data_IF_240146077445
#
_entry.id   IF_240146077445
#
_cell.length_a   1.000
_cell.length_b   1.000
_cell.length_c   1.000
_cell.angle_alpha   90.00
_cell.angle_beta   90.00
_cell.angle_gamma   90.00
#
_symmetry.space_group_name_H-M   'P 1'
#
loop_
_entity.id
_entity.type
_entity.pdbx_description
1 polymer ?
#
# COMPACT_ATOMS: atom_id res chain seq x y z
N UNK A 1 -5.34 12.91 -20.89
CA UNK A 1 -5.38 11.66 -21.46
C UNK A 1 -6.99 11.57 -22.35
N UNK A 2 -7.42 12.40 -21.97
CA UNK A 2 -8.68 12.67 -22.82
C UNK A 2 -8.03 12.40 -24.76
N UNK A 3 -7.00 13.07 -24.87
CA UNK A 3 -6.56 13.07 -26.23
C UNK A 3 -5.73 11.00 -26.66
N UNK A 4 -5.61 11.02 -25.79
CA UNK A 4 -4.78 9.35 -25.80
C UNK A 4 -5.92 8.53 -26.46
N UNK A 5 -7.15 8.08 -25.17
CA UNK A 5 -8.68 7.51 -25.59
C UNK A 5 -8.77 8.01 -27.18
N UNK A 6 -8.57 9.22 -27.97
CA UNK A 6 -9.25 9.65 -28.73
C UNK A 6 -7.94 9.26 -29.91
N UNK A 7 -7.07 8.92 -29.82
CA UNK A 7 -6.08 8.32 -30.55
C UNK A 7 -5.60 7.27 -30.68
N UNK A 8 -6.31 6.35 -29.78
CA UNK A 8 -6.56 4.94 -29.64
C UNK A 8 -8.00 4.30 -29.93
N UNK A 9 -8.99 4.99 -30.32
CA UNK A 9 -10.01 5.13 -30.69
C UNK A 9 -10.02 5.48 -32.37
N UNK A 10 -9.16 6.19 -32.42
CA UNK A 10 -8.75 6.02 -33.83
C UNK A 10 -7.97 5.56 -35.17
N UNK A 11 -6.88 4.46 -33.63
CA UNK A 11 -5.90 3.82 -34.20
C UNK A 11 -7.10 2.40 -34.24
N UNK A 12 -7.71 2.02 -33.63
CA UNK A 12 -9.04 1.15 -33.63
C UNK A 12 -9.60 1.53 -35.41
N UNK A 13 -9.58 2.36 -35.79
CA UNK A 13 -10.37 2.91 -37.14
C UNK A 13 -8.94 2.51 -38.16
N UNK A 14 -8.04 2.22 -37.88
CA UNK A 14 -6.86 2.54 -38.97
C UNK A 14 -6.15 1.13 -39.05
N UNK A 15 -6.39 0.80 -37.70
CA UNK A 15 -5.51 -0.88 -37.35
C UNK A 15 -5.83 -2.15 -37.64
N UNK A 16 -7.65 -1.69 -36.98
CA UNK A 16 -9.02 -3.33 -37.13
C UNK A 16 -8.99 -3.35 -38.76
N UNK A 17 -8.70 -2.63 -39.43
CA UNK A 17 -9.07 -2.55 -41.05
C UNK A 17 -7.82 -3.21 -41.74
N UNK A 18 -6.55 -3.34 -41.38
CA UNK A 18 -5.36 -3.87 -41.47
C UNK A 18 -4.62 -5.14 -40.70
N UNK A 19 -5.05 -5.16 -39.50
CA UNK A 19 -4.83 -6.71 -38.85
C UNK A 19 -5.93 -7.16 -38.27
N UNK A 20 -6.89 -8.20 -38.90
CA UNK A 20 -8.37 -8.67 -38.60
C UNK A 20 -8.13 -9.30 -37.43
N UNK A 21 -8.22 -8.70 -36.16
CA UNK A 21 -8.68 -8.81 -34.73
C UNK A 21 -9.90 -10.08 -34.85
N UNK A 22 -10.51 -10.72 -35.34
CA UNK A 22 -11.88 -11.32 -35.69
C UNK A 22 -12.18 -11.65 -33.98
N UNK A 23 -13.36 -10.67 -33.76
CA UNK A 23 -14.53 -10.78 -32.69
C UNK A 23 -15.75 -11.45 -32.66
N UNK A 24 -16.06 -12.68 -32.24
CA UNK A 24 -17.31 -13.30 -32.54
C UNK A 24 -18.35 -12.44 -31.96
N UNK A 25 -19.33 -12.51 -33.27
CA UNK A 25 -20.69 -11.31 -33.11
C UNK A 25 -20.90 -10.95 -31.52
N UNK A 26 -21.08 -12.08 -30.75
CA UNK A 26 -21.65 -12.44 -29.37
C UNK A 26 -20.64 -11.34 -28.69
N UNK A 27 -19.68 -11.19 -28.68
CA UNK A 27 -18.58 -10.51 -27.60
C UNK A 27 -18.46 -9.29 -28.20
N UNK A 28 -19.39 -8.53 -28.94
CA UNK A 28 -19.10 -7.43 -29.46
C UNK A 28 -19.51 -6.35 -28.19
N UNK A 29 -20.95 -6.61 -28.15
CA UNK A 29 -21.43 -5.82 -26.96
C UNK A 29 -20.34 -5.68 -25.54
N UNK A 30 -19.84 -6.94 -25.47
CA UNK A 30 -19.02 -7.42 -24.04
C UNK A 30 -17.33 -6.50 -24.21
N UNK A 31 -16.66 -6.49 -25.63
CA UNK A 31 -15.86 -5.89 -25.89
C UNK A 31 -16.43 -4.61 -26.36
N UNK A 32 -17.38 -3.78 -26.45
CA UNK A 32 -17.12 -2.40 -27.03
C UNK A 32 -17.48 -1.60 -24.94
N UNK A 33 -17.66 -2.67 -23.95
CA UNK A 33 -18.04 -1.96 -22.67
C UNK A 33 -16.79 -2.36 -22.11
N UNK A 34 -16.36 -3.54 -22.58
CA UNK A 34 -14.72 -3.32 -21.39
C UNK A 34 -13.58 -2.45 -21.82
N UNK A 35 -13.51 -2.04 -23.12
CA UNK A 35 -12.59 -1.56 -23.92
C UNK A 35 -11.97 -0.41 -23.35
N UNK A 36 -12.71 0.54 -22.79
CA UNK A 36 -12.34 1.79 -22.47
C UNK A 36 -11.55 1.26 -20.84
N UNK A 37 -11.88 0.23 -20.25
CA UNK A 37 -10.99 -0.02 -18.91
C UNK A 37 -10.16 -1.05 -19.42
N UNK A 38 -9.69 -1.51 -20.35
CA UNK A 38 -8.77 -2.39 -20.73
C UNK A 38 -7.86 -1.53 -21.14
N UNK A 39 -8.34 -0.28 -21.86
CA UNK A 39 -7.36 0.85 -22.68
C UNK A 39 -6.65 1.53 -21.44
N UNK A 40 -7.50 2.13 -20.26
CA UNK A 40 -6.81 2.45 -18.93
C UNK A 40 -6.06 1.67 -18.31
N UNK A 41 -6.39 0.43 -18.16
CA UNK A 41 -5.24 -0.72 -17.51
C UNK A 41 -4.14 -0.91 -18.41
N UNK A 42 -4.28 -1.05 -19.62
CA UNK A 42 -2.83 -0.85 -20.34
C UNK A 42 -1.81 0.12 -20.32
N UNK A 43 -2.61 1.32 -20.27
CA UNK A 43 -1.80 2.31 -19.56
C UNK A 43 -1.06 2.31 -18.33
N UNK A 44 -2.07 2.14 -16.76
CA UNK A 44 -1.69 1.70 -15.79
C UNK A 44 -0.72 0.38 -15.92
N UNK A 45 -0.48 0.06 -16.34
CA UNK A 45 0.16 -1.89 -16.19
C UNK A 45 1.89 -1.22 -16.72
N UNK A 46 1.73 -0.40 -17.85
CA UNK A 46 2.95 0.58 -18.27
C UNK A 46 3.75 1.20 -17.07
N UNK A 47 3.22 1.79 -16.45
CA UNK A 47 3.43 2.75 -15.04
C UNK A 47 3.91 1.98 -14.19
N UNK A 48 3.29 0.83 -13.70
CA UNK A 48 3.39 -0.06 -12.37
C UNK A 48 4.65 -0.57 -12.66
N UNK A 49 5.52 -0.33 -11.36
CA UNK A 49 6.98 -1.26 -11.45
C UNK A 49 6.86 -2.38 -10.56
N UNK A 50 8.00 -3.46 -10.84
CA UNK A 50 8.17 -4.41 -10.07
C UNK A 50 8.73 -3.66 -8.69
N UNK A 51 8.61 -4.66 -7.23
CA UNK A 51 9.13 -4.31 -6.53
C UNK A 51 8.74 -2.99 -5.92
N UNK A 52 7.60 -2.21 -6.40
CA UNK A 52 6.62 -1.57 -5.83
C UNK A 52 4.50 -1.81 -5.50
N UNK A 53 4.72 -1.78 -7.00
CA UNK A 53 3.13 -2.71 -6.61
C UNK A 53 2.88 -3.58 -7.19
N UNK A 54 3.92 -4.48 -7.27
CA UNK A 54 3.98 -6.06 -7.63
C UNK A 54 5.25 -7.00 -7.33
N UNK A 55 5.33 -8.51 -6.95
CA UNK A 55 6.32 -8.61 -7.21
C UNK A 55 6.54 -10.27 -8.54
N UNK A 56 8.15 -10.16 -8.74
CA UNK A 56 8.16 -11.67 -9.88
C UNK A 56 8.03 -13.10 -8.78
N UNK A 57 6.97 -13.63 -8.36
CA UNK A 57 7.31 -14.80 -7.40
C UNK A 57 7.00 -15.95 -8.13
N UNK A 58 7.62 -17.24 -7.41
CA UNK A 58 7.09 -18.59 -8.01
C UNK A 58 5.97 -18.91 -6.86
N UNK A 59 4.51 -19.68 -7.79
CA UNK A 59 3.42 -19.73 -6.89
C UNK A 59 3.37 -20.87 -5.86
N UNK A 60 3.20 -20.47 -4.64
CA UNK A 60 3.45 -21.36 -3.01
C UNK A 60 2.60 -22.40 -3.82
N UNK A 61 1.48 -22.08 -4.19
CA UNK A 61 -0.19 -23.63 -4.34
C UNK A 61 0.65 -24.87 -4.65
N UNK A 62 1.12 -25.46 -5.65
CA UNK A 62 1.48 -26.89 -6.23
C UNK A 62 3.25 -27.19 -6.19
N UNK A 63 2.78 -28.28 -5.34
CA UNK A 63 4.01 -29.04 -4.86
C UNK A 63 5.05 -29.32 -6.10
N UNK A 64 6.36 -29.57 -5.76
CA UNK A 64 7.43 -29.71 -6.31
C UNK A 64 7.31 -30.11 -7.22
N UNK A 65 7.59 -28.29 -8.41
CA UNK A 65 8.37 -28.69 -9.88
C UNK A 65 8.68 -27.77 -10.27
N UNK A 66 10.75 -28.30 -10.76
CA UNK A 66 11.72 -27.15 -10.44
C UNK A 66 11.59 -25.88 -12.15
N UNK A 67 10.32 -26.13 -12.42
CA UNK A 67 10.05 -25.31 -13.60
C UNK A 67 8.73 -24.24 -13.99
N UNK A 68 8.82 -23.75 -12.91
CA UNK A 68 7.84 -22.81 -12.69
C UNK A 68 8.36 -21.23 -13.02
N UNK A 69 8.23 -20.70 -14.67
CA UNK A 69 7.74 -19.40 -14.50
C UNK A 69 7.34 -18.21 -13.30
N UNK A 70 8.45 -17.57 -12.95
CA UNK A 70 7.59 -16.26 -12.17
C UNK A 70 6.52 -15.91 -12.99
N UNK A 71 5.43 -15.57 -11.55
CA UNK A 71 3.62 -15.25 -11.58
C UNK A 71 4.14 -13.88 -11.18
N UNK A 72 2.82 -12.99 -11.64
CA UNK A 72 2.48 -11.53 -11.07
C UNK A 72 1.87 -11.59 -9.83
N UNK A 73 2.94 -11.34 -8.50
CA UNK A 73 1.77 -11.61 -7.41
C UNK A 73 1.50 -10.30 -6.75
N UNK A 74 0.56 -9.74 -6.23
CA UNK A 74 0.32 -8.07 -5.98
C UNK A 74 0.91 -7.99 -4.20
N UNK A 75 1.64 -6.86 -4.26
CA UNK A 75 1.92 -6.30 -4.08
C UNK A 75 1.02 -5.69 -2.66
N UNK A 76 0.85 -5.54 -1.59
CA UNK A 76 0.29 -4.66 -0.58
C UNK A 76 1.27 -3.55 -0.43
N UNK A 77 0.85 -2.46 -0.63
CA UNK A 77 1.76 -0.86 -0.63
C UNK A 77 1.93 -0.95 0.68
N UNK A 78 1.14 -1.09 1.56
CA UNK A 78 1.19 -0.24 3.35
C UNK A 78 1.96 -1.52 4.09
N UNK A 79 1.88 -2.76 3.55
CA UNK A 79 2.45 -3.67 4.39
C UNK A 79 3.44 -4.58 3.70
N UNK A 80 3.86 -4.31 2.13
CA UNK A 80 4.65 -5.49 1.60
C UNK A 80 4.13 -6.45 2.06
N UNK A 81 3.19 -7.27 1.82
CA UNK A 81 2.31 -8.54 1.46
C UNK A 81 2.12 -8.91 0.47
N UNK A 82 2.97 -9.74 0.30
CA UNK A 82 2.41 -10.67 -0.84
C UNK A 82 0.89 -11.59 -0.94
N UNK A 83 -0.07 -11.18 -1.94
CA UNK A 83 -0.87 -11.35 -1.83
C UNK A 83 -1.59 -12.43 -3.20
N UNK A 84 -1.21 -13.70 -2.82
CA UNK A 84 -1.14 -14.64 -4.00
C UNK A 84 -2.44 -14.97 -4.52
N UNK A 85 -3.28 -14.97 -3.64
CA UNK A 85 -4.87 -14.79 -3.90
C UNK A 85 -5.20 -13.71 -4.31
N UNK A 86 -4.87 -12.66 -4.43
CA UNK A 86 -5.42 -11.26 -5.62
C UNK A 86 -5.21 -11.05 -6.59
N UNK A 87 -5.84 -10.94 -7.46
CA UNK A 87 -5.51 -10.50 -8.77
C UNK A 87 -6.52 -9.05 -9.29
N UNK A 88 -5.63 -8.22 -10.29
CA UNK A 88 -6.01 -7.27 -11.19
C UNK A 88 -7.25 -7.44 -11.63
N UNK A 89 -8.56 -6.80 -11.64
CA UNK A 89 -9.64 -6.78 -12.49
C UNK A 89 -9.59 -6.20 -14.09
N UNK A 90 -10.34 -6.39 -14.79
CA UNK A 90 -10.19 -5.52 -16.32
C UNK A 90 -8.79 -5.11 -16.78
N UNK A 91 -8.83 -6.72 -17.47
CA UNK A 91 -7.29 -6.92 -18.16
C UNK A 91 -5.84 -6.17 -17.46
N UNK A 92 -6.04 -5.75 -16.60
CA UNK A 92 -4.87 -5.71 -15.89
C UNK A 92 -3.90 -6.62 -15.52
N UNK A 93 -4.07 -7.16 -14.88
CA UNK A 93 -3.24 -8.45 -14.36
C UNK A 93 -2.90 -9.14 -16.22
N UNK A 94 -3.40 -9.12 -16.92
CA UNK A 94 -3.02 -9.83 -17.97
C UNK A 94 -2.08 -8.59 -19.03
N UNK A 95 -2.42 -7.54 -19.05
CA UNK A 95 -1.72 -6.45 -19.69
C UNK A 95 -0.33 -6.43 -18.73
N UNK A 96 -0.30 -6.66 -17.36
CA UNK A 96 0.93 -6.87 -16.86
C UNK A 96 2.02 -8.20 -16.83
N UNK A 97 1.01 -9.12 -16.77
CA UNK A 97 1.81 -10.53 -17.61
C UNK A 97 2.33 -10.10 -19.07
N UNK A 98 1.79 -9.65 -19.94
CA UNK A 98 2.61 -9.50 -21.37
C UNK A 98 3.33 -8.26 -20.98
N UNK A 99 3.69 -7.36 -20.62
CA UNK A 99 4.79 -6.86 -19.96
C UNK A 99 5.62 -6.90 -19.63
N UNK A 100 6.08 -8.47 -18.26
CA UNK A 100 6.88 -8.67 -18.06
C UNK A 100 7.21 -10.59 -18.81
N UNK A 101 6.92 -10.51 -20.07
CA UNK A 101 6.49 -11.78 -21.20
C UNK A 101 5.85 -13.42 -20.16
N UNK A 102 5.38 -12.99 -19.32
CA UNK A 102 4.85 -13.81 -18.61
C UNK A 102 3.79 -14.96 -19.28
N UNK A 103 3.51 -16.07 -19.14
CA UNK A 103 2.13 -16.71 -19.43
C UNK A 103 1.06 -15.69 -18.96
N UNK A 104 0.19 -15.40 -20.10
CA UNK A 104 -0.67 -14.95 -20.27
C UNK A 104 -2.06 -16.11 -19.37
N UNK A 105 -2.52 -15.27 -18.42
CA UNK A 105 -4.05 -16.07 -17.94
C UNK A 105 -4.98 -15.50 -18.20
N UNK A 106 -6.45 -16.43 -17.85
CA UNK A 106 -7.64 -15.79 -18.44
C UNK A 106 -8.46 -14.62 -17.24
N UNK A 107 -8.96 -14.06 -18.11
CA UNK A 107 -9.29 -13.06 -17.01
C UNK A 107 -10.76 -13.56 -16.23
N UNK A 108 -10.38 -13.37 -15.11
CA UNK A 108 -11.23 -14.12 -14.05
C UNK A 108 -12.75 -13.19 -14.05
N UNK A 109 -13.45 -13.52 -14.38
CA UNK A 109 -15.14 -12.78 -14.60
C UNK A 109 -15.52 -13.05 -13.16
N UNK A 110 -16.18 -12.01 -12.61
CA UNK A 110 -16.39 -12.31 -11.28
C UNK A 110 -17.85 -12.07 -11.31
N UNK A 111 -18.66 -13.42 -10.78
CA UNK A 111 -20.02 -13.69 -11.07
C UNK A 111 -20.56 -12.95 -9.64
N UNK A 112 -19.81 -12.80 -8.32
CA UNK A 112 -20.50 -12.40 -7.36
C UNK A 112 -19.30 -11.55 -6.59
N UNK A 113 -19.51 -11.04 -6.06
CA UNK A 113 -19.05 -9.97 -5.32
C UNK A 113 -19.83 -8.98 -4.22
N UNK A 114 -19.34 -9.23 -2.99
CA UNK A 114 -19.85 -7.75 -1.98
C UNK A 114 -19.09 -7.06 -1.35
N UNK A 115 -19.08 -6.03 -1.34
CA UNK A 115 -18.35 -5.03 -0.68
C UNK A 115 -17.99 -5.20 0.68
N UNK A 116 -17.01 -4.49 1.32
CA UNK A 116 -16.72 -5.03 2.84
C UNK A 116 -18.18 -3.91 3.56
N UNK A 117 -18.26 -2.79 2.87
CA UNK A 117 -19.52 -1.88 3.20
C UNK A 117 -20.63 -2.60 3.62
N UNK A 118 -20.67 -3.74 2.77
CA UNK A 118 -22.29 -4.29 2.42
C UNK A 118 -22.23 -5.53 3.05
N UNK A 119 -21.14 -6.00 3.23
CA UNK A 119 -21.04 -7.29 4.38
C UNK A 119 -21.39 -6.86 6.00
N UNK A 120 -20.69 -5.90 6.41
CA UNK A 120 -20.56 -5.31 7.78
C UNK A 120 -21.68 -4.93 8.40
N UNK A 121 -22.34 -4.08 7.24
CA UNK A 121 -23.71 -3.74 7.21
C UNK A 121 -24.96 -4.98 7.59
N UNK A 122 -24.43 -5.86 7.36
CA UNK A 122 -25.43 -7.15 7.86
C UNK A 122 -25.79 -7.37 9.59
N UNK A 123 -24.82 -6.86 9.87
CA UNK A 123 -24.47 -7.15 11.48
C UNK A 123 -24.80 -6.04 11.91
N UNK A 124 -25.60 -5.42 11.55
CA UNK A 124 -26.87 -3.50 11.98
C UNK A 124 -26.07 -3.78 13.55
N UNK A 125 -26.43 -3.23 14.13
CA UNK A 125 -25.89 -3.32 15.72
C UNK A 125 -24.79 -3.77 16.50
N UNK A 126 -24.71 -5.24 15.97
CA UNK A 126 -23.37 -5.69 16.56
C UNK A 126 -22.22 -5.49 16.15
N UNK A 127 -21.73 -4.47 15.22
CA UNK A 127 -20.11 -4.55 15.19
C UNK A 127 -19.33 -3.97 16.11
N UNK A 128 -18.59 -4.76 17.07
CA UNK A 128 -17.76 -4.10 17.98
C UNK A 128 -16.28 -4.30 17.22
N UNK A 129 -15.39 -3.26 17.34
CA UNK A 129 -14.06 -3.30 17.20
C UNK A 129 -13.23 -2.66 17.74
N UNK A 130 -11.73 -2.87 17.88
CA UNK A 130 -10.92 -2.48 18.87
C UNK A 130 -9.51 -2.44 18.01
N UNK A 131 -8.92 -1.34 18.09
CA UNK A 131 -8.10 -0.61 16.93
C UNK A 131 -7.00 -0.38 17.97
N UNK A 132 -5.96 -0.06 17.61
CA UNK A 132 -4.78 1.04 18.91
C UNK A 132 -4.56 2.24 18.40
N UNK A 133 -4.96 2.34 17.15
CA UNK A 133 -5.09 3.84 16.22
C UNK A 133 -6.74 4.39 15.59
N UNK A 134 -7.13 5.21 15.95
CA UNK A 134 -8.42 5.79 15.63
C UNK A 134 -8.02 6.67 14.26
N UNK A 135 -7.23 7.45 14.20
CA UNK A 135 -6.98 7.40 13.07
C UNK A 135 -6.93 9.27 12.42
N UNK A 136 -7.31 9.96 11.93
CA UNK A 136 -7.92 11.22 11.60
C UNK A 136 -9.59 11.54 11.84
N UNK A 137 -9.69 12.73 12.22
CA UNK A 137 -11.39 13.13 12.32
C UNK A 137 -12.05 12.79 11.25
N UNK A 138 -11.29 13.05 10.49
CA UNK A 138 -12.11 12.87 8.80
C UNK A 138 -12.83 11.34 8.74
N UNK A 139 -11.61 10.65 8.76
CA UNK A 139 -11.63 9.01 9.05
C UNK A 139 -12.29 8.33 9.58
N UNK A 140 -12.83 8.91 11.01
CA UNK A 140 -13.33 9.01 11.98
C UNK A 140 -14.85 8.62 11.71
N UNK A 141 -15.18 10.21 11.51
CA UNK A 141 -16.06 10.72 10.64
C UNK A 141 -16.84 9.78 9.81
N UNK A 142 -16.50 9.36 8.70
CA UNK A 142 -16.33 8.64 7.62
C UNK A 142 -16.81 6.87 8.00
N UNK A 143 -16.51 6.26 8.95
CA UNK A 143 -16.53 5.20 9.89
C UNK A 143 -17.96 5.33 10.70
N UNK A 144 -18.09 6.22 10.88
CA UNK A 144 -19.35 6.45 12.15
C UNK A 144 -20.60 6.64 11.21
N UNK A 145 -20.44 7.57 9.88
CA UNK A 145 -21.31 7.86 8.81
C UNK A 145 -21.25 6.13 8.09
N UNK A 146 -20.57 5.76 8.17
CA UNK A 146 -20.82 3.95 7.06
C UNK A 146 -21.55 3.05 8.12
N UNK A 147 -21.13 3.05 8.76
CA UNK A 147 -21.17 2.11 10.35
C UNK A 147 -22.57 2.03 11.60
N UNK A 148 -22.43 3.85 11.24
CA UNK A 148 -23.28 4.31 12.82
C UNK A 148 -22.91 3.58 14.08
N UNK A 149 -21.53 3.43 14.08
CA UNK A 149 -20.31 2.96 15.19
C UNK A 149 -19.99 4.50 16.42
N UNK A 150 -19.90 4.47 17.47
CA UNK A 150 -19.37 5.23 18.42
C UNK A 150 -18.12 4.76 18.58
N UNK A 151 -16.68 5.82 19.11
CA UNK A 151 -15.97 5.95 19.20
C UNK A 151 -15.61 6.19 21.13
N UNK A 152 -14.82 5.31 21.60
CA UNK A 152 -14.02 5.56 22.79
C UNK A 152 -12.71 5.24 23.11
N UNK A 153 -12.42 6.29 24.00
CA UNK A 153 -10.58 5.98 24.08
C UNK A 153 -10.73 5.88 25.70
N UNK A 154 -9.78 4.20 25.94
CA UNK A 154 -9.53 3.43 27.00
C UNK A 154 -8.24 4.03 27.18
N UNK A 155 -8.13 4.08 28.17
CA UNK A 155 -6.92 4.73 29.16
C UNK A 155 -6.04 3.83 29.03
N UNK A 156 -4.83 4.00 28.76
CA UNK A 156 -3.55 2.89 28.78
C UNK A 156 -2.98 2.76 30.03
N UNK A 157 -2.63 1.32 30.50
CA UNK A 157 -2.12 1.31 31.49
C UNK A 157 -0.96 1.58 31.99
N UNK A 158 -0.43 2.42 31.63
CA UNK A 158 0.94 3.03 31.66
C UNK A 158 1.83 3.90 30.82
N UNK A 159 1.91 5.13 31.39
CA UNK A 159 2.14 6.52 30.44
C UNK A 159 2.80 6.10 29.41
N UNK A 160 2.85 6.70 28.24
CA UNK A 160 4.03 6.28 26.93
C UNK A 160 4.76 7.42 26.98
N UNK A 161 6.49 6.98 26.97
CA UNK A 161 7.21 7.55 27.31
C UNK A 161 8.16 7.97 25.86
N UNK A 162 7.11 8.29 25.10
CA UNK A 162 7.45 8.93 23.47
C UNK A 162 8.47 10.02 23.42
N UNK A 163 9.97 10.14 22.37
CA UNK A 163 10.05 11.50 21.86
C UNK A 163 10.88 11.24 20.70
N UNK A 164 10.08 12.53 19.93
CA UNK A 164 10.48 12.99 18.88
C UNK A 164 11.46 13.62 18.48
N UNK A 165 12.77 13.12 17.57
CA UNK A 165 13.70 13.34 17.54
C UNK A 165 13.95 14.47 16.45
N UNK A 166 14.68 15.60 16.48
CA UNK A 166 14.26 16.10 15.28
C UNK A 166 14.36 15.85 14.06
N UNK A 167 13.20 15.82 12.72
CA UNK A 167 13.31 15.29 11.36
C UNK A 167 14.30 15.45 10.62
N UNK A 168 14.42 14.80 9.41
CA UNK A 168 15.28 15.38 8.54
C UNK A 168 15.16 14.89 7.30
N UNK A 169 15.19 16.02 5.98
CA UNK A 169 14.92 15.97 4.91
C UNK A 169 16.41 15.80 3.97
N UNK A 170 15.80 15.55 2.56
CA UNK A 170 17.37 15.25 1.55
C UNK A 170 16.28 15.71 0.18
N UNK A 171 16.86 16.28 -0.69
CA UNK A 171 16.41 16.21 -1.65
C UNK A 171 16.96 15.22 -3.25
N UNK A 172 18.17 14.96 -2.93
CA UNK A 172 18.90 13.65 -3.78
C UNK A 172 18.37 12.39 -2.91
N UNK A 173 18.29 11.60 -3.70
CA UNK A 173 18.31 10.04 -3.36
C UNK A 173 19.37 9.07 -2.84
N UNK A 174 20.51 9.52 -3.33
CA UNK A 174 21.99 9.58 -2.59
C UNK A 174 22.06 9.73 -1.33
N UNK A 175 21.73 11.28 -1.32
CA UNK A 175 21.83 11.94 0.50
C UNK A 175 21.01 11.44 1.37
N UNK A 176 19.70 10.97 0.65
CA UNK A 176 18.62 10.55 1.45
C UNK A 176 19.41 8.99 2.03
N UNK A 177 19.64 8.00 1.27
CA UNK A 177 20.26 6.78 1.57
C UNK A 177 21.37 7.08 2.55
N UNK A 178 22.24 7.68 2.38
CA UNK A 178 23.32 8.09 2.90
C UNK A 178 22.88 8.49 4.57
N UNK A 179 22.19 9.40 4.67
CA UNK A 179 21.58 9.74 6.06
C UNK A 179 20.62 8.88 7.00
N UNK A 180 19.83 8.24 6.25
CA UNK A 180 19.32 7.19 6.85
C UNK A 180 20.49 6.12 7.31
N UNK A 181 21.37 5.93 6.79
CA UNK A 181 22.84 5.17 6.95
C UNK A 181 23.45 5.31 8.23
N UNK A 182 23.57 6.30 8.00
CA UNK A 182 24.48 7.32 9.07
C UNK A 182 23.69 7.40 10.44
N UNK A 183 22.53 8.30 10.35
CA UNK A 183 21.59 7.96 11.67
C UNK A 183 21.40 6.42 11.98
N UNK A 184 21.03 5.80 11.62
CA UNK A 184 20.73 4.15 12.03
C UNK A 184 22.11 3.98 12.40
N UNK A 185 23.12 3.93 11.80
CA UNK A 185 24.54 3.42 12.13
C UNK A 185 24.85 4.09 13.61
N UNK A 186 24.73 5.61 14.05
CA UNK A 186 25.24 6.13 14.86
C UNK A 186 24.12 5.93 16.34
N UNK A 187 22.91 6.01 16.12
CA UNK A 187 21.69 5.14 17.21
C UNK A 187 21.72 3.78 16.84
N UNK A 188 22.57 3.06 15.90
CA UNK A 188 22.29 1.37 16.34
C UNK A 188 23.38 1.11 17.33
N UNK A 189 24.57 1.53 16.95
CA UNK A 189 25.97 1.45 18.11
C UNK A 189 25.13 1.39 19.72
N UNK A 190 23.93 2.16 19.80
CA UNK A 190 23.45 1.98 21.49
C UNK A 190 22.41 1.19 21.92
N UNK A 191 21.28 1.17 20.74
CA UNK A 191 19.84 0.65 20.74
C UNK A 191 19.65 0.08 19.40
N UNK A 192 18.63 -0.60 19.27
CA UNK A 192 17.75 -1.03 18.09
C UNK A 192 17.15 0.09 17.41
N UNK A 193 17.53 -0.07 16.12
CA UNK A 193 16.94 0.76 15.31
C UNK A 193 15.75 -0.23 14.36
N UNK A 194 14.24 0.94 14.52
CA UNK A 194 13.16 0.24 12.99
C UNK A 194 13.35 0.64 12.08
N UNK A 195 13.98 1.00 10.99
CA UNK A 195 13.48 1.78 9.85
C UNK A 195 12.63 1.38 8.71
N UNK A 196 11.33 2.26 8.62
CA UNK A 196 10.09 1.34 7.65
C UNK A 196 10.21 2.10 6.62
N UNK A 197 10.37 1.24 5.49
CA UNK A 197 10.33 1.89 4.26
C UNK A 197 9.11 2.07 3.38
N UNK A 198 9.06 2.66 2.42
CA UNK A 198 7.59 2.49 1.62
C UNK A 198 7.59 1.37 0.77
N UNK A 199 8.39 0.86 0.29
CA UNK A 199 8.45 -0.63 -0.75
C UNK A 199 9.75 -1.16 -0.44
N UNK A 200 9.50 -2.07 -1.39
CA UNK A 200 10.74 -3.30 -1.65
C UNK A 200 11.68 -2.71 -1.83
N UNK A 201 12.06 -1.84 -2.90
CA UNK A 201 13.23 -1.37 -3.69
C UNK A 201 14.12 -0.38 -3.02
N UNK A 202 13.21 0.05 -1.92
CA UNK A 202 13.90 1.35 -0.97
C UNK A 202 14.19 0.25 -0.07
N UNK A 203 13.91 -0.38 0.68
CA UNK A 203 14.21 -1.28 1.44
C UNK A 203 15.56 -2.17 1.15
N UNK A 204 15.81 -2.95 -0.19
CA UNK A 204 16.79 -3.29 -0.83
C UNK A 204 18.03 -2.40 -1.07
N UNK A 205 17.75 -0.74 -1.54
CA UNK A 205 18.43 0.05 -1.32
C UNK A 205 18.84 0.65 -0.46
N UNK A 206 18.44 0.60 1.27
CA UNK A 206 19.15 1.00 2.85
C UNK A 206 20.02 -0.08 3.11
N UNK A 207 19.38 -1.36 2.49
CA UNK A 207 20.04 -2.78 2.83
C UNK A 207 21.58 -2.53 2.65
N UNK A 208 21.64 -2.33 1.22
CA UNK A 208 22.82 -2.57 0.38
C UNK A 208 23.80 -1.04 0.98
N UNK A 209 23.24 0.06 1.16
CA UNK A 209 24.14 0.94 1.47
C UNK A 209 24.27 1.12 3.02
N UNK A 210 23.51 0.50 3.62
CA UNK A 210 24.24 0.05 5.14
C UNK A 210 25.17 -0.70 5.24
N UNK A 211 25.32 -1.70 4.50
CA UNK A 211 26.58 -2.90 3.92
C UNK A 211 27.38 -2.50 3.72
N UNK A 212 27.85 -1.44 2.94
CA UNK A 212 28.78 -0.37 2.36
C UNK A 212 29.15 0.10 3.17
N UNK A 213 28.44 0.93 3.94
CA UNK A 213 28.66 1.45 5.34
C UNK A 213 29.29 0.70 6.97
N UNK A 214 29.54 -0.08 6.36
CA UNK A 214 30.45 -0.98 7.29
C UNK A 214 29.46 -2.27 8.32
N UNK A 215 28.04 -2.22 7.94
CA UNK A 215 27.11 -2.92 9.29
C UNK A 215 27.26 -4.30 8.86
N UNK A 216 27.70 -5.36 9.54
CA UNK A 216 27.47 -6.44 9.49
C UNK A 216 26.64 -6.97 8.99
N UNK A 217 26.10 -7.75 8.26
CA UNK A 217 25.08 -8.18 7.81
C UNK A 217 24.11 -8.80 8.45
N UNK A 218 24.68 -9.87 9.63
CA UNK A 218 23.62 -10.64 10.73
C UNK A 218 23.51 -9.53 11.85
N UNK A 219 23.71 -8.18 11.90
CA UNK A 219 22.99 -7.16 12.85
C UNK A 219 21.75 -6.97 11.93
N UNK A 220 21.20 -6.92 10.53
CA UNK A 220 20.46 -6.40 10.06
C UNK A 220 19.41 -7.80 9.90
N UNK A 221 18.27 -7.42 10.15
CA UNK A 221 17.15 -8.02 9.57
C UNK A 221 16.56 -7.64 8.85
N UNK A 222 15.94 -8.16 7.36
CA UNK A 222 15.47 -7.59 6.85
C UNK A 222 13.64 -8.49 6.77
N UNK A 223 12.72 -7.68 7.25
CA UNK A 223 11.27 -8.42 6.94
C UNK A 223 10.72 -8.02 5.55
N UNK A 224 10.17 -8.69 5.32
CA UNK A 224 9.77 -8.77 4.18
C UNK A 224 7.76 -9.58 4.25
N UNK A 225 6.53 -8.95 4.25
CA UNK A 225 5.87 -9.59 4.72
C UNK A 225 5.98 -11.06 4.33
N UNK A 226 6.14 -12.10 4.14
CA UNK A 226 6.07 -13.15 3.40
C UNK A 226 5.74 -14.36 4.33
N UNK A 227 4.54 -14.04 4.83
CA UNK A 227 3.64 -14.69 5.51
C UNK A 227 4.02 -14.93 7.20
N UNK A 228 5.39 -14.56 7.59
CA UNK A 228 5.35 -14.33 8.95
C UNK A 228 4.89 -13.19 9.47
N UNK A 229 4.22 -13.32 10.68
CA UNK A 229 3.19 -12.53 11.66
C UNK A 229 4.50 -11.75 11.78
N UNK A 230 5.27 -10.01 11.60
CA UNK A 230 5.99 -9.53 11.79
C UNK A 230 5.43 -8.85 13.11
N UNK A 231 3.91 -8.36 13.18
CA UNK A 231 3.75 -8.48 14.65
C UNK A 231 3.87 -9.15 15.51
N UNK A 232 4.09 -10.81 15.33
CA UNK A 232 4.41 -11.52 16.48
C UNK A 232 5.73 -11.31 16.67
N UNK A 233 6.55 -11.71 15.94
CA UNK A 233 7.82 -10.95 15.98
C UNK A 233 8.45 -9.92 16.31
N UNK A 234 7.70 -8.60 16.46
CA UNK A 234 7.89 -7.94 17.32
C UNK A 234 7.64 -7.45 18.64
N UNK A 235 6.78 -8.52 18.68
CA UNK A 235 5.84 -8.40 20.34
C UNK A 235 6.49 -8.98 20.80
N UNK A 236 7.67 -10.22 20.34
CA UNK A 236 8.78 -11.25 20.70
C UNK A 236 9.85 -10.56 20.59
N UNK A 237 10.01 -9.74 20.29
CA UNK A 237 11.72 -8.79 20.23
C UNK A 237 11.68 -8.28 21.28
N UNK A 238 13.34 -8.63 22.07
CA UNK A 238 13.36 -8.10 22.99
C UNK A 238 13.67 -6.62 23.93
N UNK A 239 14.04 -6.04 22.32
CA UNK A 239 14.12 -4.69 21.90
C UNK A 239 12.93 -3.38 23.26
N UNK A 240 11.71 -3.96 23.28
CA UNK A 240 10.59 -3.55 23.72
C UNK A 240 10.48 -3.38 25.48
N UNK A 241 10.90 -4.35 25.77
CA UNK A 241 11.02 -5.02 27.32
C UNK A 241 12.27 -5.27 27.99
N UNK A 242 13.08 -5.06 27.26
CA UNK A 242 15.00 -5.32 28.06
C UNK A 242 15.18 -4.29 28.39
N UNK A 243 15.41 -4.09 30.11
CA UNK A 243 15.38 -3.30 30.68
C UNK A 243 16.94 -2.29 30.21
N UNK A 244 17.67 -3.18 30.10
CA UNK A 244 18.75 -2.58 29.03
C UNK A 244 19.31 -2.11 28.01
N UNK A 245 18.33 -2.23 27.07
CA UNK A 245 17.69 -0.96 26.23
C UNK A 245 17.11 -0.12 26.42
N UNK A 246 15.89 -0.34 27.07
CA UNK A 246 15.47 0.56 27.47
C UNK A 246 16.22 1.71 28.43
N UNK A 247 17.57 1.63 29.33
CA UNK A 247 18.10 3.13 29.73
C UNK A 247 19.19 3.44 28.70
N UNK A 248 18.89 2.35 27.59
CA UNK A 248 19.96 3.26 26.21
C UNK A 248 18.69 3.93 25.32
N UNK A 249 17.74 4.03 25.55
CA UNK A 249 16.66 5.00 25.24
C UNK A 249 15.46 4.25 24.51
N UNK A 250 15.52 3.14 24.40
CA UNK A 250 14.69 1.89 23.54
C UNK A 250 15.17 2.25 22.24
N UNK A 251 13.98 1.48 21.75
CA UNK A 251 13.74 1.07 20.61
C UNK A 251 13.64 2.45 19.54
N UNK A 252 14.53 2.94 18.44
CA UNK A 252 14.61 3.74 17.75
C UNK A 252 13.56 3.70 16.39
N UNK A 253 12.54 4.90 16.31
CA UNK A 253 11.88 4.19 14.59
C UNK A 253 11.90 5.27 13.62
N UNK A 254 12.70 5.13 12.32
CA UNK A 254 13.14 5.77 11.44
C UNK A 254 11.66 5.60 10.37
N UNK A 255 11.31 6.39 9.86
CA UNK A 255 9.94 6.42 9.29
C UNK A 255 10.18 7.15 8.00
N UNK A 256 10.70 6.70 6.74
CA UNK A 256 11.25 7.14 5.44
C UNK A 256 10.76 7.78 4.84
N UNK A 257 9.18 8.09 4.45
CA UNK A 257 8.30 8.22 3.46
C UNK A 257 7.20 8.95 4.62
N UNK A 258 6.53 9.81 4.16
CA UNK A 258 5.25 10.42 4.85
C UNK A 258 3.80 9.32 4.38
N UNK A 259 3.43 8.47 5.22
CA UNK A 259 2.38 7.92 5.17
C UNK A 259 1.46 8.30 4.05
N UNK A 260 0.34 7.61 3.94
CA UNK A 260 -0.87 7.68 3.46
C UNK A 260 -2.01 8.38 3.91
N UNK A 261 -2.02 8.13 5.07
CA UNK A 261 -3.33 8.57 6.13
C UNK A 261 -1.77 8.70 7.76
N UNK A 262 -2.93 9.32 8.72
CA UNK A 262 -2.26 9.66 10.08
C UNK A 262 -2.39 8.18 10.81
N UNK A 263 -3.04 6.72 10.58
CA UNK A 263 -3.55 6.00 11.03
C UNK A 263 -2.30 5.13 10.99
N UNK A 264 -1.58 5.04 9.97
CA UNK A 264 -0.58 4.39 9.82
C UNK A 264 0.68 4.99 9.98
N UNK A 265 1.05 6.11 9.97
CA UNK A 265 2.56 7.14 11.08
C UNK A 265 1.93 6.22 12.05
N UNK A 266 0.83 6.54 13.40
CA UNK A 266 0.54 5.77 14.35
C UNK A 266 0.85 5.01 14.62
N UNK A 267 0.30 3.72 13.65
CA UNK A 267 0.59 2.67 14.14
C UNK A 267 2.39 2.18 14.20
N UNK A 268 3.15 3.05 13.08
CA UNK A 268 4.55 2.86 13.38
C UNK A 268 4.88 3.36 14.26
N UNK A 269 4.88 4.19 14.73
CA UNK A 269 5.73 4.73 16.06
C UNK A 269 4.87 4.48 17.15
N UNK A 270 3.95 4.11 17.34
CA UNK A 270 3.22 2.73 17.95
C UNK A 270 3.83 1.48 18.10
N UNK A 271 4.96 0.86 17.63
CA UNK A 271 5.70 0.52 17.30
C UNK A 271 6.76 0.37 18.77
N UNK A 272 7.33 1.56 19.11
CA UNK A 272 8.44 1.91 20.42
C UNK A 272 7.32 2.60 21.04
N UNK A 273 8.03 2.57 22.68
CA UNK A 273 7.76 3.42 23.79
C UNK A 273 6.71 2.57 24.45
N UNK A 274 6.66 1.39 24.03
CA UNK A 274 5.20 0.13 24.94
C UNK A 274 5.06 0.19 26.04
N UNK A 275 4.38 -0.22 26.94
CA UNK A 275 4.44 -0.59 28.29
C UNK A 275 5.25 0.27 29.37
N UNK A 276 4.84 1.97 28.60
CA UNK A 276 6.15 3.09 29.77
C UNK A 276 6.92 2.61 29.28
N UNK A 277 7.72 1.75 28.17
CA UNK A 277 9.07 2.07 28.28
C UNK A 277 9.62 3.22 27.18
N UNK A 278 11.10 3.62 27.45
CA UNK A 278 11.46 4.76 26.76
C UNK A 278 11.56 4.40 25.31
N UNK A 279 11.21 5.15 24.45
CA UNK A 279 11.17 4.83 23.07
C UNK A 279 11.54 6.45 22.25
N UNK A 280 11.73 6.53 20.57
CA UNK A 280 12.30 7.54 19.95
C UNK A 280 11.84 7.36 18.75
N UNK A 281 10.84 8.61 17.85
CA UNK A 281 11.02 8.38 16.29
C UNK A 281 11.28 9.64 15.73
N UNK A 282 11.60 8.81 14.62
CA UNK A 282 12.27 10.33 13.42
C UNK A 282 12.28 9.82 11.97
N UNK A 283 11.26 11.03 11.43
CA UNK A 283 11.20 11.20 9.96
C UNK A 283 12.82 11.62 9.50
N UNK A 284 13.02 10.58 8.11
CA UNK A 284 13.88 10.36 7.54
C UNK A 284 13.35 10.64 6.23
N UNK A 285 12.99 11.93 5.08
CA UNK A 285 12.75 12.15 3.87
C UNK A 285 13.30 12.40 2.87
N UNK A 286 13.05 11.95 1.92
CA UNK A 286 13.38 12.71 0.09
C UNK A 286 11.97 13.14 0.03
N UNK A 287 12.50 14.29 -0.41
CA UNK A 287 11.35 15.62 -0.52
C UNK A 287 11.51 16.21 -2.57
N UNK A 288 10.96 16.52 -3.19
CA UNK A 288 11.03 17.36 -4.12
C UNK A 288 11.57 18.53 -4.07
N UNK A 289 12.99 17.97 -4.70
CA UNK A 289 13.82 19.58 -4.76
C UNK A 289 13.17 20.79 -5.85
N UNK A 290 12.45 20.66 -6.75
CA UNK A 290 11.85 21.52 -7.22
C UNK A 290 10.90 22.62 -5.98
N UNK A 291 9.75 21.28 -5.30
CA UNK A 291 8.93 22.33 -4.80
C UNK A 291 9.76 23.16 -3.79
N UNK A 292 10.52 22.44 -2.98
CA UNK A 292 11.18 23.01 -1.70
C UNK A 292 12.13 24.64 -1.94
N UNK A 293 13.36 23.92 -2.88
CA UNK A 293 13.98 25.30 -3.24
C UNK A 293 13.59 25.99 -3.76
N UNK A 294 12.42 26.34 -4.58
CA UNK A 294 12.04 27.36 -5.19
C UNK A 294 10.95 28.32 -3.95
N UNK A 295 10.76 27.85 -3.09
CA UNK A 295 9.44 28.01 -2.05
C UNK A 295 10.35 28.41 -0.64
N UNK A 296 11.47 28.22 -0.64
CA UNK A 296 12.12 28.98 0.53
C UNK A 296 13.49 29.24 -0.67
N UNK A 297 13.39 29.91 -1.59
CA UNK A 297 14.22 30.44 -2.36
C UNK A 297 15.86 29.85 -1.45
N UNK A 298 16.03 28.23 -1.63
CA UNK A 298 17.69 27.89 -1.43
C UNK A 298 18.75 27.91 -2.33
N UNK A 299 18.26 28.37 -3.56
CA UNK A 299 18.88 28.61 -4.49
C UNK A 299 20.22 30.10 -4.23
N UNK A 300 19.58 30.78 -3.39
CA UNK A 300 20.11 31.84 -3.19
C UNK A 300 21.53 31.46 -1.98
N UNK A 301 21.54 30.41 -1.46
CA UNK A 301 22.69 30.24 -0.69
C UNK A 301 23.75 29.20 -1.49
N UNK A 302 24.98 29.19 -0.98
CA UNK A 302 26.09 28.64 -1.14
C UNK A 302 25.64 26.97 -0.76
N UNK A 303 25.86 25.86 -1.69
CA UNK A 303 25.87 24.69 -1.34
C UNK A 303 26.06 23.53 0.69
N UNK A 304 27.38 24.37 0.55
CA UNK A 304 27.46 24.30 2.29
C UNK A 304 26.46 24.79 3.15
N UNK A 305 25.66 25.90 2.79
CA UNK A 305 25.04 26.41 3.39
C UNK A 305 23.24 26.00 3.21
N UNK A 306 23.14 25.61 2.21
CA UNK A 306 21.89 24.88 1.71
C UNK A 306 21.57 23.81 2.72
N UNK A 307 22.76 22.87 2.93
CA UNK A 307 22.51 21.60 3.61
C UNK A 307 22.01 22.22 5.13
N UNK A 308 22.50 22.86 6.04
CA UNK A 308 22.38 23.38 7.27
C UNK A 308 20.59 24.15 7.42
N UNK A 309 20.46 24.91 6.05
CA UNK A 309 19.42 25.39 6.04
C UNK A 309 17.92 24.39 5.97
N UNK A 310 18.20 23.08 5.18
CA UNK A 310 17.00 22.10 4.73
C UNK A 310 17.25 21.38 6.10
N UNK A 311 18.62 21.02 6.65
CA UNK A 311 18.26 20.23 8.30
C UNK A 311 17.25 21.76 9.16
N UNK A 312 17.38 23.12 9.38
CA UNK A 312 16.37 23.93 10.07
C UNK A 312 15.38 23.89 9.19
N UNK A 313 14.95 23.60 8.03
CA UNK A 313 13.79 23.59 7.46
C UNK A 313 13.13 22.25 7.53
N UNK A 314 13.67 21.43 7.91
CA UNK A 314 13.28 19.74 8.13
C UNK A 314 11.89 19.48 8.42
N UNK A 315 11.13 20.33 10.20
CA UNK A 315 10.20 20.00 10.54
C UNK A 315 9.26 21.16 9.99
N UNK A 316 9.48 21.71 9.47
CA UNK A 316 8.59 23.14 8.38
C UNK A 316 7.51 21.91 7.41
N UNK A 317 9.07 21.44 6.39
CA UNK A 317 9.05 20.74 5.12
C UNK A 317 7.90 19.43 5.55
N UNK A 318 8.00 18.85 6.67
CA UNK A 318 7.18 17.23 7.17
C UNK A 318 5.47 17.70 7.01
N UNK A 319 6.02 19.03 8.10
CA UNK A 319 4.57 19.63 8.21
C UNK A 319 3.73 20.05 6.71
N UNK A 320 4.00 20.58 6.01
CA UNK A 320 3.90 20.48 4.80
C UNK A 320 3.25 19.54 3.93
N UNK A 321 4.00 18.42 4.09
CA UNK A 321 3.94 17.19 3.37
C UNK A 321 2.46 16.45 4.28
N UNK A 322 2.53 16.60 5.42
CA UNK A 322 1.48 15.91 6.85
C UNK A 322 0.20 16.52 6.01
N UNK A 323 0.33 18.03 5.60
CA UNK A 323 -0.88 18.44 5.11
C UNK A 323 -1.36 18.04 3.93
N UNK A 324 -0.42 18.34 2.94
CA UNK A 324 -0.54 17.67 1.53
C UNK A 324 -1.21 16.06 1.96
N UNK A 325 -0.92 15.39 2.70
CA UNK A 325 -1.29 13.95 2.86
C UNK A 325 -2.78 14.35 3.23
N UNK A 326 -2.84 14.69 4.47
CA UNK A 326 -4.44 14.99 5.13
C UNK A 326 -5.35 15.82 4.30
N UNK A 327 -4.96 16.41 3.31
CA UNK A 327 -6.18 16.77 2.37
C UNK A 327 -6.11 15.73 0.76
N UNK A 328 -5.11 14.87 0.75
CA UNK A 328 -5.23 13.98 -0.37
C UNK A 328 -6.54 12.84 0.31
N UNK A 329 -5.63 12.61 1.30
CA UNK A 329 -7.37 11.40 2.63
C UNK A 329 -8.48 12.19 2.34
N UNK A 330 -8.47 13.17 2.60
CA UNK A 330 -10.08 13.70 2.72
C UNK A 330 -10.44 13.66 1.20
N UNK A 331 -9.79 14.22 0.29
CA UNK A 331 -10.30 14.18 -1.17
C UNK A 331 -11.12 12.69 -1.51
N UNK A 332 -9.82 11.71 -1.21
CA UNK A 332 -10.15 10.40 -1.37
C UNK A 332 -11.36 10.00 -0.67
N UNK A 333 -11.60 10.34 0.77
CA UNK A 333 -12.40 9.76 1.56
C UNK A 333 -13.81 10.29 0.91
N UNK A 334 -14.16 11.33 0.50
CA UNK A 334 -14.77 12.51 -0.30
C UNK A 334 -15.45 11.70 -1.23
N UNK A 335 -14.36 11.21 -2.31
CA UNK A 335 -14.66 10.37 -3.61
C UNK A 335 -15.74 8.77 -3.16
N UNK A 336 -14.93 8.53 -2.09
CA UNK A 336 -15.59 7.07 -1.61
C UNK A 336 -16.86 7.27 -1.05
N UNK A 337 -17.29 8.66 -0.16
CA UNK A 337 -18.81 8.90 0.23
C UNK A 337 -19.50 8.39 -1.18
N UNK A 338 -19.12 9.53 -2.25
CA UNK A 338 -20.06 9.89 -3.59
C UNK A 338 -19.90 8.22 -4.53
N UNK A 339 -18.91 7.43 -3.65
CA UNK A 339 -18.85 6.00 -5.07
C UNK A 339 -19.70 5.03 -4.15
N UNK A 340 -19.38 5.19 -2.80
CA UNK A 340 -20.05 3.78 -1.83
C UNK A 340 -21.38 3.96 -1.73
N UNK A 341 -21.99 4.98 -2.20
CA UNK A 341 -23.28 5.48 -1.70
C UNK A 341 -24.29 4.84 -3.53
N UNK A 342 -23.40 4.56 -4.75
CA UNK A 342 -24.08 4.16 -5.60
C UNK A 342 -24.33 3.30 -5.95
N UNK A 343 -23.30 2.33 -5.83
CA UNK A 343 -22.93 0.82 -5.95
C UNK A 343 -23.66 -0.43 -5.28
N UNK A 344 -24.39 -0.32 -4.82
CA UNK A 344 -25.70 -1.62 -4.29
C UNK A 344 -26.08 -2.01 -5.92
N UNK A 345 -25.55 -1.76 -6.97
CA UNK A 345 -25.81 -2.73 -7.94
C UNK A 345 -25.71 -4.26 -7.49
N UNK A 346 -26.59 -5.04 -6.49
CA UNK A 346 -26.66 -6.64 -6.96
C UNK A 346 -26.86 -6.69 -8.80
N UNK A 347 -25.52 -6.96 -8.99
CA UNK A 347 -25.88 -7.15 -10.46
C UNK A 347 -26.94 -8.31 -10.75
N UNK A 348 -28.15 -7.80 -11.65
CA UNK A 348 -29.11 -8.70 -12.33
C UNK A 348 -28.29 -10.15 -12.34
N UNK A 349 -27.26 -10.12 -12.36
CA UNK A 349 -26.74 -11.53 -12.99
C UNK A 349 -26.40 -12.40 -11.12
N UNK A 350 -26.18 -11.77 -10.21
CA UNK A 350 -26.25 -12.68 -9.18
C UNK A 350 -27.75 -12.96 -8.75
N UNK A 351 -28.98 -12.40 -9.54
CA UNK A 351 -30.21 -12.88 -9.40
C UNK A 351 -30.43 -14.15 -10.14
N UNK A 352 -30.14 -13.68 -11.44
CA UNK A 352 -30.31 -14.34 -12.30
C UNK A 352 -29.60 -16.02 -12.22
N UNK A 353 -28.40 -15.25 -11.64
CA UNK A 353 -27.65 -17.18 -11.82
C UNK A 353 -28.37 -17.91 -10.26
N UNK A 354 -29.03 -17.24 -9.39
CA UNK A 354 -29.70 -17.86 -8.41
C UNK A 354 -30.92 -18.22 -8.98
N UNK A 355 -31.58 -17.60 -9.65
CA UNK A 355 -32.69 -18.00 -10.53
C UNK A 355 -32.44 -19.58 -11.57
N UNK A 356 -31.44 -19.23 -12.04
CA UNK A 356 -30.59 -20.11 -13.06
C UNK A 356 -30.40 -21.75 -12.26
N UNK A 357 -29.53 -21.20 -10.83
CA UNK A 357 -29.42 -22.54 -9.68
C UNK A 357 -30.58 -23.21 -9.74
N UNK A 358 -32.16 -22.26 -9.44
CA UNK A 358 -33.07 -22.69 -8.57
C UNK A 358 -34.22 -23.18 -9.87
N UNK A 359 -33.98 -22.97 -11.45
CA UNK A 359 -34.66 -23.94 -12.17
C UNK A 359 -33.97 -25.05 -12.57
N UNK A 360 -32.13 -25.10 -12.69
CA UNK A 360 -31.58 -26.34 -12.62
C UNK A 360 -31.87 -27.26 -11.72
N UNK A 361 -31.92 -26.95 -10.84
CA UNK A 361 -32.41 -27.60 -9.25
C UNK A 361 -33.91 -28.49 -9.84
N UNK A 362 -35.05 -27.45 -9.97
CA UNK A 362 -36.31 -28.03 -10.14
C UNK A 362 -36.19 -29.26 -11.38
N UNK A 363 -35.41 -28.80 -12.41
CA UNK A 363 -35.37 -29.59 -13.34
C UNK A 363 -34.34 -31.00 -13.15
N UNK A 364 -33.72 -30.84 -12.39
CA UNK A 364 -33.22 -32.48 -11.45
C UNK A 364 -34.33 -32.99 -10.88
N UNK A 365 -34.91 -32.40 -10.14
CA UNK A 365 -36.02 -32.83 -9.40
C UNK A 365 -37.04 -33.57 -10.07
N UNK A 366 -37.67 -33.01 -11.30
CA UNK A 366 -38.38 -33.71 -12.24
C UNK A 366 -37.91 -34.52 -13.00
N UNK A 367 -36.44 -34.87 -13.50
CA UNK A 367 -35.87 -36.21 -14.50
C UNK A 367 -35.87 -37.27 -13.07
N UNK A 368 -35.98 -37.11 -11.44
CA UNK A 368 -35.74 -38.39 -11.07
C UNK A 368 -37.04 -38.79 -10.48
N UNK A 369 -38.14 -37.89 -10.69
CA UNK A 369 -39.70 -38.46 -10.37
C UNK A 369 -39.98 -39.00 -11.90
N UNK A 370 -39.20 -39.84 -12.70
CA UNK A 370 -40.03 -40.42 -14.03
C UNK A 370 -39.23 -41.70 -14.43
#
# INVERSE_FOLDING_TARGET
MSNSIDKISKFKGKSVENNNIYIPKYLHKFVKYKLKRWVDSAFQARIMTEDDHFVLNIPKTDGQNNQKQKTIVVLDKDTGVEQYSARWSHGLAQFLELKYRRKLSVECLKAVFIANKAFFQRYKSCLYDLTGTLGSENSQSFISDLYYVKFADLSTSKKKCYNQLSNKVAFEYSDWLDLIAKESIKIGKKRPVLIVCENVGATDNIWNELIRNGVPPLTIEKYRSDGDNIEERFRKTPATTDPEVNKQGGLHVILNYPPENVRVEEQVFGRTARNGAVGTGQFILQVDKFVYEHMYELDQYPTDQRKLKVEELADIILERENINRDNKEAARLSELKQTSTLRLEVEELFEKFNEFKRKKAKNSISTVAR
#
